data_IF_149117494961
#
_entry.id   IF_149117494961
#
_cell.length_a   1.000
_cell.length_b   1.000
_cell.length_c   1.000
_cell.angle_alpha   90.00
_cell.angle_beta   90.00
_cell.angle_gamma   90.00
#
_symmetry.space_group_name_H-M   'P 1'
#
loop_
_entity.id
_entity.type
_entity.pdbx_description
1 polymer ?
#
# COMPACT_ATOMS: atom_id res chain seq x y z
N UNK A 1 15.33 23.17 -2.44
CA UNK A 1 15.18 22.18 -3.16
C UNK A 1 15.04 20.86 -2.32
N UNK A 2 16.19 20.76 -1.58
CA UNK A 2 16.77 19.74 -0.42
C UNK A 2 15.62 19.94 0.81
N UNK A 3 15.03 21.23 1.22
CA UNK A 3 14.46 21.25 2.39
C UNK A 3 13.18 20.54 2.08
N UNK A 4 12.50 20.85 0.65
CA UNK A 4 11.19 20.09 0.64
C UNK A 4 11.28 18.53 0.50
N UNK A 5 11.72 18.03 0.07
CA UNK A 5 12.25 16.67 -0.26
C UNK A 5 12.07 16.50 1.42
N UNK A 6 13.50 16.81 2.33
CA UNK A 6 13.35 16.94 3.47
C UNK A 6 12.02 16.71 4.27
N UNK A 7 11.50 17.92 4.20
CA UNK A 7 10.06 17.89 5.23
C UNK A 7 8.87 16.79 4.71
N UNK A 8 8.70 16.64 3.18
CA UNK A 8 7.79 15.57 3.09
C UNK A 8 8.41 14.28 3.73
N UNK A 9 9.64 14.00 3.41
CA UNK A 9 10.10 12.75 4.02
C UNK A 9 10.35 12.30 5.65
N UNK A 10 10.63 13.67 6.42
CA UNK A 10 10.20 13.32 7.88
C UNK A 10 8.83 13.41 8.02
N UNK A 11 7.45 14.40 7.17
CA UNK A 11 6.59 13.95 7.46
C UNK A 11 5.82 12.34 6.88
N UNK A 12 6.55 12.11 5.95
CA UNK A 12 6.40 10.66 6.14
C UNK A 12 6.62 9.22 6.58
N UNK A 13 7.57 9.48 7.27
CA UNK A 13 8.06 8.73 8.35
C UNK A 13 7.44 9.17 9.75
N UNK A 14 7.40 9.99 9.45
CA UNK A 14 5.94 10.66 11.74
C UNK A 14 4.97 9.91 10.80
N UNK A 15 4.29 10.20 9.87
CA UNK A 15 3.01 9.28 9.48
C UNK A 15 2.90 8.02 9.58
N UNK A 16 4.24 7.56 9.36
CA UNK A 16 4.27 5.69 9.13
C UNK A 16 4.55 5.18 10.49
N UNK A 17 5.14 6.39 11.46
CA UNK A 17 5.46 5.52 12.93
C UNK A 17 4.37 6.10 13.68
N UNK A 18 3.13 6.75 13.36
CA UNK A 18 1.70 7.15 14.20
C UNK A 18 1.04 6.11 13.71
N UNK A 19 0.99 5.56 12.03
CA UNK A 19 0.05 4.68 12.21
C UNK A 19 0.55 3.45 12.29
N UNK A 20 1.56 2.79 12.99
CA UNK A 20 2.09 1.88 13.24
C UNK A 20 1.42 2.04 15.04
N UNK A 21 1.77 2.84 15.58
CA UNK A 21 1.99 3.10 17.13
C UNK A 21 0.08 3.04 17.64
N UNK A 22 -0.56 3.97 17.01
CA UNK A 22 -1.62 4.51 17.56
C UNK A 22 -2.68 3.27 17.94
N UNK A 23 -3.00 2.73 19.36
CA UNK A 23 -3.87 1.72 19.68
C UNK A 23 -5.19 1.51 18.97
N UNK A 24 -5.90 2.77 18.28
CA UNK A 24 -7.29 3.18 17.92
C UNK A 24 -6.85 3.02 16.33
N UNK A 25 -7.06 1.69 16.22
CA UNK A 25 -7.15 1.17 14.93
C UNK A 25 -7.89 2.63 13.57
N UNK A 26 -9.07 3.11 13.99
CA UNK A 26 -9.58 4.08 13.41
C UNK A 26 -7.97 5.00 12.10
N UNK A 27 -7.94 5.54 13.82
CA UNK A 27 -6.57 6.91 13.71
C UNK A 27 -5.59 5.85 13.01
N UNK A 28 -5.12 4.68 13.36
CA UNK A 28 -4.27 3.79 12.66
C UNK A 28 -3.84 3.97 11.37
N UNK A 29 -5.26 4.37 10.67
CA UNK A 29 -5.69 3.80 9.03
C UNK A 29 -5.90 4.92 8.83
N UNK A 30 -6.47 6.72 9.51
CA UNK A 30 -5.76 7.68 8.93
C UNK A 30 -4.74 8.80 8.79
N UNK A 31 -3.78 7.90 9.66
CA UNK A 31 -2.17 7.81 9.27
C UNK A 31 -1.95 7.33 8.25
N UNK A 32 -2.36 6.13 7.83
CA UNK A 32 -1.72 5.40 6.73
C UNK A 32 -2.21 5.96 5.59
N UNK A 33 -3.28 6.58 5.28
CA UNK A 33 -3.63 7.37 4.57
C UNK A 33 -2.96 8.89 4.15
N UNK A 34 -2.24 9.48 5.51
CA UNK A 34 -1.61 10.33 5.09
C UNK A 34 -0.50 9.63 4.64
N UNK A 35 0.38 9.27 5.20
CA UNK A 35 1.24 8.39 4.64
C UNK A 35 1.42 7.90 2.90
N UNK A 36 0.11 7.49 2.72
CA UNK A 36 -0.37 7.25 1.03
C UNK A 36 -0.44 8.46 0.51
N UNK A 37 -0.58 9.53 0.76
CA UNK A 37 -1.02 10.81 0.29
C UNK A 37 0.33 11.85 0.12
N UNK A 38 1.40 11.57 1.33
CA UNK A 38 2.34 11.85 1.51
C UNK A 38 3.52 11.49 0.54
N UNK A 39 3.36 10.28 0.10
CA UNK A 39 4.18 9.52 -1.00
C UNK A 39 3.74 10.09 -2.46
N UNK A 40 2.18 9.68 -2.54
CA UNK A 40 2.01 10.39 -3.59
C UNK A 40 2.72 11.66 -4.42
N UNK A 41 2.46 12.96 -3.20
CA UNK A 41 3.05 13.82 -3.30
C UNK A 41 4.61 14.31 -3.59
N UNK A 42 5.66 13.21 -3.14
CA UNK A 42 6.65 12.49 -3.45
C UNK A 42 6.83 12.08 -4.98
N UNK A 43 6.28 11.36 -5.24
CA UNK A 43 6.23 11.45 -6.85
C UNK A 43 5.51 11.93 -7.45
N UNK A 44 5.03 13.25 -7.66
CA UNK A 44 4.80 13.98 -8.29
C UNK A 44 5.98 15.24 -8.21
N UNK A 45 6.85 15.53 -6.93
CA UNK A 45 7.93 15.90 -6.89
C UNK A 45 9.08 15.50 -7.93
N UNK A 46 9.14 14.20 -7.74
CA UNK A 46 9.96 13.35 -8.57
C UNK A 46 9.63 13.16 -10.08
N UNK A 47 9.04 14.18 -10.79
CA UNK A 47 7.95 13.66 -11.97
C UNK A 47 7.66 12.20 -12.23
N UNK A 48 6.53 11.59 -11.55
CA UNK A 48 6.31 10.69 -11.53
C UNK A 48 5.07 10.39 -11.51
N UNK A 49 4.05 11.63 -12.58
CA UNK A 49 2.54 11.82 -12.25
C UNK A 49 1.97 10.51 -12.30
N UNK A 50 2.14 9.81 -13.22
CA UNK A 50 0.96 8.79 -13.39
C UNK A 50 1.13 7.79 -12.16
N UNK A 51 2.31 7.61 -11.54
CA UNK A 51 2.57 6.85 -10.36
C UNK A 51 1.57 7.22 -9.47
N UNK A 52 2.06 8.95 -8.99
CA UNK A 52 0.82 9.22 -8.22
C UNK A 52 -0.31 9.49 -8.09
N UNK A 53 -0.67 9.65 -9.37
CA UNK A 53 -2.32 9.58 -9.41
C UNK A 53 -2.73 8.34 -9.14
N UNK A 54 -2.42 7.33 -9.59
CA UNK A 54 -2.36 5.90 -9.55
C UNK A 54 -3.05 5.64 -7.62
N UNK A 55 -1.71 6.19 -6.69
CA UNK A 55 -1.02 6.38 -5.63
C UNK A 55 -2.32 6.85 -4.84
N UNK A 56 -2.69 8.06 -4.86
CA UNK A 56 -4.33 8.54 -4.81
C UNK A 56 -5.16 7.85 -4.72
N UNK A 57 -5.77 7.10 -6.06
CA UNK A 57 -6.86 6.61 -6.49
C UNK A 57 -7.08 5.16 -5.60
N UNK A 58 -5.57 4.43 -6.17
CA UNK A 58 -6.01 2.82 -5.46
C UNK A 58 -5.62 2.99 -3.95
N UNK A 59 -4.54 3.39 -3.55
CA UNK A 59 -3.76 3.39 -2.07
C UNK A 59 -4.76 3.96 -1.32
N UNK A 60 -5.18 5.44 -1.97
CA UNK A 60 -5.68 6.08 -0.97
C UNK A 60 -7.39 5.97 -0.56
N UNK A 61 -8.12 6.28 -2.00
CA UNK A 61 -9.24 5.72 -2.27
C UNK A 61 -9.90 4.30 -2.24
N UNK A 62 -8.45 3.28 -2.72
CA UNK A 62 -9.31 1.84 -2.35
C UNK A 62 -8.76 1.29 -1.17
N UNK A 63 -7.82 1.27 -1.21
CA UNK A 63 -7.26 0.48 0.05
C UNK A 63 -7.39 0.84 1.46
N UNK A 64 -7.17 2.47 1.53
CA UNK A 64 -7.10 3.04 2.92
C UNK A 64 -8.43 3.15 3.32
N UNK A 65 -9.41 3.50 2.76
CA UNK A 65 -10.68 3.71 2.64
C UNK A 65 -11.75 2.68 3.01
N UNK A 66 -11.18 1.45 1.90
CA UNK A 66 -11.94 0.14 2.23
C UNK A 66 -11.22 -0.91 3.69
N UNK A 67 -10.10 -0.54 3.89
CA UNK A 67 -9.65 -0.72 5.33
C UNK A 67 -10.68 0.01 6.94
N UNK A 68 -10.78 1.29 6.57
CA UNK A 68 -11.71 1.91 7.36
C UNK A 68 -12.93 1.71 7.45
N UNK A 69 -13.80 1.38 6.52
CA UNK A 69 -15.09 0.74 6.51
C UNK A 69 -14.78 -0.86 6.98
N UNK A 70 -13.86 -1.56 6.52
CA UNK A 70 -13.68 -3.17 6.90
C UNK A 70 -13.71 -2.34 8.97
N UNK A 71 -13.28 -1.84 9.22
CA UNK A 71 -13.09 -1.51 10.66
C UNK A 71 -14.47 -0.88 10.99
N UNK A 72 -14.81 0.06 10.90
CA UNK A 72 -16.00 0.16 10.75
C UNK A 72 -17.12 -0.23 11.41
N UNK A 73 -17.18 -1.64 10.27
CA UNK A 73 -18.25 -2.34 10.28
C UNK A 73 -18.22 -3.98 11.18
N UNK A 74 -16.40 -4.16 11.74
CA UNK A 74 -16.05 -5.16 12.50
C UNK A 74 -16.69 -4.60 13.80
N UNK A 75 -17.08 -6.09 14.54
CA UNK A 75 -17.30 -5.23 16.24
C UNK A 75 -15.68 -5.46 16.79
N UNK A 76 -15.67 -4.10 17.40
CA UNK A 76 -13.62 -4.45 18.24
C UNK A 76 -13.88 -5.59 19.16
N UNK A 77 -12.93 -6.40 19.05
CA UNK A 77 -12.56 -7.41 20.15
C UNK A 77 -11.21 -7.00 20.74
N UNK A 78 -10.91 -6.62 21.64
CA UNK A 78 -9.99 -6.07 22.65
C UNK A 78 -8.90 -7.49 22.32
N UNK A 79 -7.76 -7.69 21.61
CA UNK A 79 -7.01 -8.37 21.43
C UNK A 79 -6.34 -7.92 22.61
N UNK A 80 -5.24 -9.07 23.71
CA UNK A 80 -4.53 -8.95 24.89
C UNK A 80 -3.28 -8.37 24.12
N UNK A 81 -2.71 -7.21 24.22
CA UNK A 81 -1.07 -6.31 24.25
C UNK A 81 -0.25 -7.68 24.22
N UNK A 82 0.37 -8.13 23.47
CA UNK A 82 1.74 -9.18 23.33
C UNK A 82 2.57 -8.31 23.31
N UNK A 83 3.61 -7.48 24.31
CA UNK A 83 4.30 -6.70 24.39
C UNK A 83 5.83 -7.02 24.18
N UNK A 84 6.03 -8.66 23.65
CA UNK A 84 7.21 -8.99 23.77
C UNK A 84 8.13 -8.93 21.92
N UNK A 85 7.54 -8.27 21.47
CA UNK A 85 8.03 -8.52 19.97
C UNK A 85 8.30 -7.05 19.39
N UNK A 86 8.57 -6.03 20.35
CA UNK A 86 8.73 -4.77 19.46
C UNK A 86 10.51 -4.51 18.93
N UNK A 87 11.40 -5.38 20.16
CA UNK A 87 12.60 -5.08 19.78
C UNK A 87 12.80 -6.33 18.71
N UNK A 88 12.29 -7.61 18.39
CA UNK A 88 12.40 -8.43 17.01
C UNK A 88 11.78 -7.40 16.47
N UNK A 89 10.97 -6.84 15.72
CA UNK A 89 10.45 -5.60 14.76
C UNK A 89 11.49 -4.93 14.47
N UNK A 90 11.68 -4.29 15.49
CA UNK A 90 13.22 -3.35 15.42
C UNK A 90 14.52 -3.26 15.14
N UNK A 91 14.58 -4.77 15.46
CA UNK A 91 15.91 -5.41 14.57
C UNK A 91 15.93 -5.76 13.58
N UNK A 92 14.34 -6.32 13.07
CA UNK A 92 14.40 -7.05 11.81
C UNK A 92 14.44 -5.47 10.51
N UNK A 93 13.42 -4.51 11.07
CA UNK A 93 13.14 -3.01 10.15
C UNK A 93 14.82 -2.76 10.29
N UNK A 94 15.64 -2.45 11.21
CA UNK A 94 17.16 -2.28 11.08
C UNK A 94 18.16 -3.11 10.22
N UNK A 95 18.22 -4.33 10.08
CA UNK A 95 18.44 -5.31 9.10
C UNK A 95 18.07 -5.06 7.43
N UNK A 96 16.69 -4.87 7.77
CA UNK A 96 16.35 -4.15 6.44
C UNK A 96 16.55 -3.05 5.66
N UNK A 97 16.58 -2.04 6.54
CA UNK A 97 17.27 -0.82 6.60
C UNK A 97 18.27 -0.41 5.78
N UNK A 98 19.22 -1.35 6.41
CA UNK A 98 20.45 -0.99 6.32
C UNK A 98 21.17 -1.99 5.05
N UNK A 99 19.94 -2.71 4.20
CA UNK A 99 20.63 -3.29 2.96
C UNK A 99 20.34 -2.22 1.67
N UNK A 100 19.44 -1.59 1.73
CA UNK A 100 19.51 -0.68 0.47
C UNK A 100 20.60 0.66 0.79
N UNK A 101 20.72 0.89 1.80
CA UNK A 101 21.66 2.04 2.08
C UNK A 101 23.05 1.70 1.59
N UNK A 102 23.39 0.18 1.94
CA UNK A 102 24.62 -0.61 1.97
C UNK A 102 25.00 -0.78 0.09
N UNK A 103 23.75 -1.12 -0.20
CA UNK A 103 24.19 -1.30 -1.36
C UNK A 103 24.42 -0.36 -2.78
N UNK A 104 24.70 0.65 -2.23
CA UNK A 104 24.78 1.61 -3.11
C UNK A 104 24.82 1.42 -4.95
N UNK A 105 23.62 1.66 -4.99
CA UNK A 105 23.18 0.81 -6.41
C UNK A 105 23.36 2.42 -7.00
N UNK A 106 24.93 1.81 -8.04
CA UNK A 106 25.58 2.53 -9.38
C UNK A 106 24.88 2.02 -10.59
N UNK A 107 22.88 2.69 -9.99
CA UNK A 107 21.81 2.53 -10.74
C UNK A 107 22.44 3.14 -11.95
N UNK A 108 23.29 3.12 -12.91
CA UNK A 108 23.24 3.60 -14.42
C UNK A 108 22.07 3.28 -14.96
N UNK A 109 21.12 4.36 -14.62
CA UNK A 109 19.84 4.68 -15.03
C UNK A 109 20.10 4.30 -16.75
N UNK A 110 19.28 2.75 -17.43
CA UNK A 110 19.56 2.89 -18.67
C UNK A 110 18.93 3.72 -19.44
N UNK A 111 19.22 5.13 -19.92
CA UNK A 111 18.57 6.06 -20.15
C UNK A 111 18.30 5.88 -21.60
N UNK A 112 18.50 5.05 -21.75
CA UNK A 112 17.82 5.24 -23.84
C UNK A 112 16.42 5.78 -23.50
N UNK A 113 16.48 7.42 -23.63
CA UNK A 113 15.41 7.96 -24.09
C UNK A 113 14.69 7.75 -25.17
N UNK A 114 13.76 6.40 -24.84
CA UNK A 114 12.81 6.22 -25.44
C UNK A 114 11.68 7.05 -26.06
N UNK A 115 11.31 7.53 -27.01
CA UNK A 115 10.56 9.09 -27.28
C UNK A 115 9.43 7.99 -27.02
N UNK A 116 9.00 7.58 -26.43
CA UNK A 116 7.65 6.52 -25.87
C UNK A 116 6.86 7.12 -24.63
N UNK A 117 5.52 7.23 -25.17
CA UNK A 117 4.46 7.04 -23.38
C UNK A 117 4.55 6.28 -23.34
N UNK A 118 4.45 6.72 -21.77
CA UNK A 118 4.28 5.69 -20.56
C UNK A 118 3.90 4.39 -20.65
N UNK A 119 2.49 4.52 -21.53
CA UNK A 119 1.72 3.29 -21.86
C UNK A 119 2.14 2.20 -23.10
N UNK A 120 2.77 3.11 -24.18
CA UNK A 120 3.08 2.39 -24.98
C UNK A 120 4.70 1.34 -24.02
N UNK A 121 5.37 2.27 -23.76
CA UNK A 121 6.41 1.49 -22.75
C UNK A 121 6.07 0.41 -21.70
N UNK A 122 5.05 0.51 -21.16
CA UNK A 122 4.74 -0.63 -20.51
C UNK A 122 4.10 -1.56 -20.75
N UNK A 123 3.52 -1.32 -22.03
CA UNK A 123 3.08 -2.40 -23.28
C UNK A 123 4.02 -3.34 -23.79
N UNK A 124 4.89 -2.14 -24.26
CA UNK A 124 6.24 -3.03 -25.08
C UNK A 124 7.43 -3.74 -24.28
N UNK A 125 7.16 -3.32 -23.11
CA UNK A 125 8.73 -3.98 -21.98
C UNK A 125 7.77 -4.70 -21.18
N UNK A 126 6.64 -4.62 -20.46
CA UNK A 126 6.14 -4.98 -19.61
C UNK A 126 4.52 -5.98 -19.89
N UNK A 127 4.48 -5.96 -21.25
CA UNK A 127 2.79 -5.90 -21.43
C UNK A 127 2.88 -7.98 -20.70
N UNK A 128 3.92 -8.59 -21.16
CA UNK A 128 3.20 -9.58 -20.08
C UNK A 128 3.48 -9.62 -18.21
N UNK A 129 3.96 -8.80 -17.82
CA UNK A 129 3.70 -8.43 -16.86
C UNK A 129 2.42 -8.39 -15.93
N UNK A 130 1.95 -7.20 -16.80
CA UNK A 130 0.33 -6.20 -17.09
C UNK A 130 -0.18 -7.45 -17.18
N UNK A 131 -0.09 -8.22 -17.97
CA UNK A 131 -1.44 -9.30 -18.26
C UNK A 131 -1.32 -10.71 -17.15
N UNK A 132 -0.24 -10.72 -16.53
CA UNK A 132 -0.11 -11.79 -15.56
C UNK A 132 -0.59 -11.25 -14.53
N UNK A 133 -0.64 -9.81 -13.98
CA UNK A 133 -1.05 -9.03 -12.89
C UNK A 133 -2.44 -9.09 -13.19
N UNK A 134 -3.59 -9.06 -14.30
CA UNK A 134 -4.62 -8.89 -14.73
C UNK A 134 -5.45 -10.06 -14.67
N UNK A 135 -4.36 -11.33 -14.56
CA UNK A 135 -4.88 -12.80 -13.92
C UNK A 135 -4.82 -12.75 -12.54
N UNK A 136 -4.32 -12.35 -11.91
CA UNK A 136 -3.95 -12.48 -10.49
C UNK A 136 -5.80 -11.49 -9.65
N UNK A 137 -5.58 -10.20 -11.07
CA UNK A 137 -6.74 -9.63 -10.29
C UNK A 137 -8.03 -10.07 -9.94
N UNK A 138 -8.23 -10.72 -11.09
CA UNK A 138 -9.21 -11.56 -11.74
C UNK A 138 -9.36 -12.48 -10.79
N UNK A 139 -8.44 -13.52 -10.37
CA UNK A 139 -8.37 -14.24 -9.73
C UNK A 139 -8.97 -13.95 -7.70
N UNK A 140 -8.13 -13.10 -7.61
CA UNK A 140 -8.65 -12.12 -6.12
C UNK A 140 -10.26 -12.05 -6.41
N UNK A 141 -10.75 -11.45 -7.50
CA UNK A 141 -12.21 -10.92 -7.42
C UNK A 141 -12.68 -12.06 -7.54
N UNK A 142 -12.95 -12.97 -8.16
CA UNK A 142 -13.50 -14.10 -7.91
C UNK A 142 -13.63 -14.77 -6.79
N UNK A 143 -12.03 -14.79 -6.16
CA UNK A 143 -12.17 -15.50 -4.87
C UNK A 143 -13.31 -14.62 -3.55
N UNK A 144 -13.20 -13.21 -4.06
CA UNK A 144 -14.18 -12.31 -3.10
C UNK A 144 -15.38 -12.70 -3.29
N UNK A 145 -16.02 -12.88 -4.29
CA UNK A 145 -17.48 -13.15 -5.00
C UNK A 145 -17.79 -14.87 -4.23
N UNK A 146 -16.85 -15.69 -4.76
CA UNK A 146 -17.40 -16.93 -4.14
C UNK A 146 -17.14 -17.53 -2.26
N UNK A 147 -16.36 -16.34 -1.73
CA UNK A 147 -16.24 -16.52 -0.22
C UNK A 147 -17.82 -15.60 0.28
N UNK A 148 -17.71 -14.45 -0.20
CA UNK A 148 -19.46 -13.94 0.25
C UNK A 148 -20.38 -14.56 -0.64
N UNK A 149 -20.52 -15.18 -1.28
CA UNK A 149 -21.93 -15.82 -2.24
C UNK A 149 -22.17 -16.87 -1.26
N UNK A 150 -20.94 -17.79 -0.63
CA UNK A 150 -21.03 -19.19 0.03
C UNK A 150 -21.91 -18.31 1.23
N UNK A 151 -21.78 -17.71 1.54
CA UNK A 151 -22.24 -17.14 3.31
C UNK A 151 -24.25 -16.52 3.12
N UNK A 152 -24.04 -16.36 1.92
CA UNK A 152 -26.03 -15.91 1.57
C UNK A 152 -26.71 -17.19 1.28
N UNK A 153 -26.42 -18.73 1.37
CA UNK A 153 -27.42 -19.67 0.88
C UNK A 153 -27.50 -20.17 2.13
N UNK A 154 -26.93 -20.48 3.21
CA UNK A 154 -27.16 -21.46 4.39
C UNK A 154 -28.52 -21.00 5.37
N UNK A 155 -29.09 -20.15 5.57
CA UNK A 155 -29.80 -19.52 5.75
C UNK A 155 -31.22 -20.11 5.21
N UNK A 156 -31.55 -20.71 4.72
CA UNK A 156 -32.42 -21.14 3.56
C UNK A 156 -33.04 -22.67 3.91
N UNK A 157 -32.50 -23.50 4.70
CA UNK A 157 -32.71 -25.06 5.30
C UNK A 157 -33.19 -25.33 6.28
N UNK A 158 -33.72 -24.13 6.90
CA UNK A 158 -34.59 -24.58 8.60
C UNK A 158 -35.54 -23.86 8.47
N UNK A 159 -36.59 -24.02 7.63
CA UNK A 159 -38.14 -23.29 8.25
C UNK A 159 -38.94 -24.68 7.34
N UNK A 160 -39.47 -25.74 7.82
CA UNK A 160 -40.14 -26.62 7.32
C UNK A 160 -40.50 -27.59 8.69
#
# INVERSE_FOLDING_TARGET
>A
MLLFEATLGVALIISAFLALHIDETVYSIIFFGATLTILSALFFYMNAPFAAIFQIVIAVGAIAIFFLAGEMLTPRKKAPKKGRNVFIALAIASILSILPVLSEFNVKVFSRSYDLSFASALWRFRGLDVIAQSIVILTLALGIVMVLGKRGGKKRAWST
#
